data_IF_038112507774
#
_entry.id   IF_038112507774
#
_cell.length_a   1.000
_cell.length_b   1.000
_cell.length_c   1.000
_cell.angle_alpha   90.00
_cell.angle_beta   90.00
_cell.angle_gamma   90.00
#
_symmetry.space_group_name_H-M   'P 1'
#
loop_
_entity.id
_entity.type
_entity.pdbx_description
1 polymer ?
#
# COMPACT_ATOMS: atom_id res chain seq x y z
N UNK A 1 6.16 -2.56 6.21
CA UNK A 1 7.33 -3.47 6.57
C UNK A 1 7.19 -3.68 8.15
N UNK A 2 6.90 -3.11 9.10
CA UNK A 2 6.40 -3.36 10.25
C UNK A 2 5.57 -4.10 11.14
N UNK A 3 4.37 -3.99 10.11
CA UNK A 3 2.64 -4.25 10.80
C UNK A 3 2.97 -6.19 10.00
N UNK A 4 3.42 -6.61 9.78
CA UNK A 4 3.77 -8.04 9.80
C UNK A 4 4.24 -8.09 11.27
N UNK A 5 5.09 -7.87 11.93
CA UNK A 5 5.86 -7.89 13.49
C UNK A 5 4.30 -8.22 14.34
N UNK A 6 3.40 -7.45 14.19
CA UNK A 6 2.25 -7.63 14.84
C UNK A 6 1.65 -8.77 14.90
N UNK A 7 1.23 -9.45 13.84
CA UNK A 7 0.57 -10.42 13.32
C UNK A 7 1.44 -11.74 14.57
N UNK A 8 2.03 -11.61 14.06
CA UNK A 8 3.24 -12.52 15.09
C UNK A 8 3.40 -12.73 16.33
N UNK A 9 3.42 -12.40 16.94
CA UNK A 9 3.02 -12.03 18.46
C UNK A 9 1.96 -12.82 19.23
N UNK A 10 1.01 -12.73 18.37
CA UNK A 10 -0.38 -13.76 18.33
C UNK A 10 -0.35 -14.71 18.06
N UNK A 11 0.17 -15.06 16.91
CA UNK A 11 0.56 -16.80 16.17
C UNK A 11 1.63 -16.79 16.05
N UNK A 12 2.89 -17.15 16.82
CA UNK A 12 3.67 -17.54 17.01
C UNK A 12 4.49 -18.02 15.60
N UNK A 13 4.35 -17.29 14.49
CA UNK A 13 5.03 -17.24 13.46
C UNK A 13 6.38 -16.83 12.94
N UNK A 14 7.38 -17.33 12.05
CA UNK A 14 8.16 -17.32 11.89
C UNK A 14 8.55 -15.94 11.17
N UNK A 15 9.01 -14.88 11.61
CA UNK A 15 8.85 -13.37 11.27
C UNK A 15 9.84 -13.15 9.80
N UNK A 16 11.02 -14.16 9.85
CA UNK A 16 12.05 -14.11 9.02
C UNK A 16 11.31 -14.64 7.42
N UNK A 17 10.74 -15.85 7.46
CA UNK A 17 10.00 -16.26 6.69
C UNK A 17 8.90 -15.50 6.24
N UNK A 18 7.77 -15.13 6.99
CA UNK A 18 6.66 -14.35 6.36
C UNK A 18 7.04 -12.63 5.78
N UNK A 19 8.51 -11.97 5.92
CA UNK A 19 8.92 -10.85 5.09
C UNK A 19 9.28 -11.61 3.99
N UNK A 20 9.92 -12.86 3.57
CA UNK A 20 10.19 -12.98 2.59
C UNK A 20 9.56 -13.88 1.31
N UNK A 21 9.63 -13.63 0.20
CA UNK A 21 8.95 -13.90 -1.07
C UNK A 21 8.36 -15.33 -1.47
N UNK A 22 8.65 -16.05 -0.05
CA UNK A 22 8.79 -17.84 -0.26
C UNK A 22 7.20 -18.60 -0.10
N UNK A 23 7.44 -19.79 -0.57
CA UNK A 23 5.77 -20.26 0.09
C UNK A 23 5.29 -19.98 1.03
N UNK A 24 5.89 -19.98 2.32
CA UNK A 24 5.47 -20.49 3.63
C UNK A 24 4.60 -19.18 3.62
N UNK A 25 5.06 -17.51 3.19
CA UNK A 25 4.00 -16.35 2.69
C UNK A 25 2.91 -16.37 2.11
N UNK A 26 2.78 -17.46 1.16
CA UNK A 26 1.15 -17.92 0.58
C UNK A 26 0.88 -18.61 1.31
N UNK A 27 1.36 -19.41 2.06
CA UNK A 27 0.21 -20.84 2.67
C UNK A 27 -0.64 -19.72 3.65
N UNK A 28 0.04 -18.31 4.88
CA UNK A 28 -0.50 -18.05 5.73
C UNK A 28 -1.00 -16.52 5.32
N UNK A 29 -0.97 -16.32 4.25
CA UNK A 29 -1.59 -14.94 3.59
C UNK A 29 -2.62 -14.57 3.94
N UNK A 30 -3.90 -15.46 3.48
CA UNK A 30 -5.52 -15.48 3.27
C UNK A 30 -5.61 -15.51 4.97
N UNK A 31 -4.73 -15.76 5.83
CA UNK A 31 -4.86 -16.00 7.23
C UNK A 31 -4.39 -14.44 8.31
N UNK A 32 -3.09 -13.77 7.49
CA UNK A 32 -3.05 -12.64 7.88
C UNK A 32 -3.94 -11.48 6.99
N UNK A 33 -4.40 -11.84 5.84
CA UNK A 33 -5.48 -10.95 5.18
C UNK A 33 -6.50 -10.60 6.21
N UNK A 34 -7.57 -11.90 6.95
CA UNK A 34 -8.48 -12.05 7.43
C UNK A 34 -7.89 -11.09 9.05
N UNK A 35 -7.26 -11.57 9.40
CA UNK A 35 -6.68 -11.07 10.79
C UNK A 35 -6.44 -9.65 10.42
N UNK A 36 -6.01 -9.26 9.55
CA UNK A 36 -6.05 -7.40 8.96
C UNK A 36 -7.11 -7.02 8.81
N UNK A 37 -8.14 -7.44 8.71
CA UNK A 37 -9.02 -6.67 7.71
C UNK A 37 -9.85 -6.74 9.60
N UNK A 38 -10.18 -7.67 10.34
CA UNK A 38 -10.57 -7.62 11.50
C UNK A 38 -10.19 -6.41 12.24
N UNK A 39 -8.52 -6.39 12.28
CA UNK A 39 -8.15 -5.27 13.07
C UNK A 39 -9.06 -3.93 12.80
N UNK A 40 -9.11 -3.80 11.44
CA UNK A 40 -9.51 -2.45 10.50
C UNK A 40 -10.75 -2.53 10.93
N UNK A 41 -11.37 -3.35 11.25
CA UNK A 41 -12.77 -3.34 11.32
C UNK A 41 -13.24 -2.54 12.72
N UNK A 42 -12.05 -3.04 13.61
CA UNK A 42 -12.45 -2.43 14.93
C UNK A 42 -11.39 -1.29 15.36
N UNK A 43 -10.32 -0.99 14.83
CA UNK A 43 -9.85 -0.01 14.88
C UNK A 43 -8.99 0.18 13.45
N UNK A 44 -9.32 1.43 12.62
CA UNK A 44 -9.04 1.76 11.10
C UNK A 44 -8.02 1.94 10.82
N UNK A 45 -7.18 2.78 11.68
CA UNK A 45 -6.01 3.90 11.76
C UNK A 45 -5.04 2.08 12.60
N UNK A 46 -5.31 1.38 13.11
CA UNK A 46 -4.19 0.56 14.03
C UNK A 46 -2.83 0.59 13.38
N UNK A 47 -3.00 -0.18 12.21
CA UNK A 47 -1.92 0.19 11.49
C UNK A 47 -0.89 1.37 11.02
N UNK A 48 -1.93 2.47 10.89
CA UNK A 48 -1.20 3.98 9.68
C UNK A 48 -0.16 4.71 11.53
N UNK A 49 -1.06 4.40 12.83
CA UNK A 49 -0.14 4.84 13.68
C UNK A 49 1.03 3.87 14.01
N UNK A 50 1.31 2.79 13.38
CA UNK A 50 2.31 2.34 13.94
C UNK A 50 3.51 2.22 12.85
N UNK A 51 2.82 3.04 11.34
CA UNK A 51 3.96 3.39 10.38
C UNK A 51 4.38 4.38 10.58
N UNK A 52 4.27 5.16 10.85
CA UNK A 52 5.41 6.48 11.05
C UNK A 52 6.27 6.40 12.85
N UNK A 53 7.48 6.25 13.41
CA UNK A 53 8.07 6.36 14.43
C UNK A 53 8.14 7.90 14.86
N UNK A 54 8.18 8.11 16.01
CA UNK A 54 7.71 8.90 16.79
C UNK A 54 9.77 9.52 16.61
N UNK A 55 10.25 8.58 16.34
CA UNK A 55 11.92 9.24 16.43
C UNK A 55 12.40 9.84 15.10
N UNK A 56 11.37 9.80 14.29
CA UNK A 56 11.17 10.17 12.67
C UNK A 56 11.29 11.37 12.23
N UNK A 57 12.07 11.94 11.91
CA UNK A 57 12.57 13.55 11.91
C UNK A 57 13.02 13.69 10.07
N UNK A 58 12.34 13.20 9.21
CA UNK A 58 12.43 13.26 8.01
C UNK A 58 11.82 14.07 7.41
N UNK A 59 11.82 15.09 6.58
CA UNK A 59 10.84 16.10 5.83
C UNK A 59 9.93 15.25 5.07
N UNK A 60 10.36 14.08 4.79
CA UNK A 60 9.31 13.45 3.77
C UNK A 60 9.55 12.04 4.25
N UNK A 61 8.17 11.16 4.26
CA UNK A 61 7.74 9.99 4.68
C UNK A 61 6.97 9.60 2.97
N UNK A 62 7.39 8.37 2.97
CA UNK A 62 6.80 7.86 2.08
C UNK A 62 6.07 6.73 2.07
N UNK A 63 4.69 6.64 2.27
CA UNK A 63 3.91 5.52 2.73
C UNK A 63 3.23 4.89 1.31
N UNK A 64 3.98 3.29 0.93
CA UNK A 64 3.78 2.95 -0.43
C UNK A 64 2.84 1.83 -0.39
N UNK A 65 2.31 1.13 0.56
CA UNK A 65 1.30 0.31 0.62
C UNK A 65 0.28 0.58 1.43
N UNK A 66 -0.71 1.62 0.93
CA UNK A 66 -2.42 2.43 1.13
C UNK A 66 -3.19 1.05 0.62
N UNK A 67 -3.75 0.77 1.36
CA UNK A 67 -5.10 -0.30 0.18
C UNK A 67 -6.47 0.14 0.65
N UNK A 68 -6.52 1.05 1.73
CA UNK A 68 -8.13 1.65 2.06
C UNK A 68 -7.65 2.76 2.35
N UNK A 69 -9.57 3.34 1.87
CA UNK A 69 -9.78 5.08 1.89
C UNK A 69 -9.38 5.34 3.23
N UNK A 70 -9.35 4.95 4.56
CA UNK A 70 -9.31 5.21 5.85
C UNK A 70 -7.73 5.26 5.74
N UNK A 71 -6.61 4.85 5.47
CA UNK A 71 -5.39 4.40 5.40
C UNK A 71 -5.06 6.20 4.70
N UNK A 72 -5.77 6.55 3.96
CA UNK A 72 -5.39 7.82 3.25
C UNK A 72 -6.08 8.59 4.02
N UNK A 73 -7.36 8.89 4.62
CA UNK A 73 -7.80 9.50 5.34
C UNK A 73 -7.25 9.93 6.81
N UNK A 74 -6.36 8.82 7.29
CA UNK A 74 -5.83 8.98 8.92
C UNK A 74 -4.61 9.85 8.48
N UNK A 75 -3.63 9.39 7.27
CA UNK A 75 -2.73 10.31 7.26
C UNK A 75 -2.92 11.84 7.06
N UNK A 76 -4.21 12.13 6.19
CA UNK A 76 -4.51 13.79 5.53
C UNK A 76 -5.29 14.21 6.80
N UNK A 77 -5.50 13.59 7.98
CA UNK A 77 -6.05 14.11 9.42
C UNK A 77 -4.95 14.13 9.72
N UNK A 78 -3.49 13.79 10.07
CA UNK A 78 -2.16 13.73 10.81
C UNK A 78 -1.06 14.39 10.16
N UNK A 79 -0.86 14.77 9.08
CA UNK A 79 0.34 15.02 8.32
C UNK A 79 -0.35 16.02 7.35
N UNK A 80 0.45 16.71 6.76
CA UNK A 80 0.33 17.21 5.49
C UNK A 80 1.05 15.94 3.86
N UNK A 81 -0.26 15.54 3.44
CA UNK A 81 -0.27 14.37 2.50
C UNK A 81 -0.31 14.64 0.82
N UNK A 82 0.50 14.16 0.14
CA UNK A 82 0.23 14.02 -1.12
C UNK A 82 0.03 12.43 -1.70
N UNK A 83 -1.10 12.35 -2.43
CA UNK A 83 -1.42 11.05 -2.69
C UNK A 83 -0.76 10.97 -4.15
N UNK A 84 -0.49 9.64 -4.25
CA UNK A 84 0.30 9.72 -5.77
C UNK A 84 -0.01 7.77 -5.84
N UNK A 85 -0.85 7.69 -6.98
CA UNK A 85 -1.80 6.44 -7.63
C UNK A 85 -0.82 6.04 -8.46
N UNK A 86 -0.38 4.89 -8.86
CA UNK A 86 0.23 3.93 -9.77
C UNK A 86 -0.84 3.34 -10.32
N UNK A 87 -1.12 3.23 -11.47
CA UNK A 87 -1.85 2.89 -12.35
C UNK A 87 -1.00 1.79 -13.60
N UNK A 88 -1.58 1.03 -14.26
CA UNK A 88 -1.06 0.59 -15.38
C UNK A 88 -2.33 -0.11 -16.13
N UNK A 89 -2.69 -0.32 -17.47
CA UNK A 89 -3.62 -0.79 -18.12
C UNK A 89 -3.90 -2.21 -18.17
N UNK A 90 -4.93 -2.83 -18.29
CA UNK A 90 -4.50 -4.57 -17.97
C UNK A 90 -4.03 -5.26 -18.86
N UNK A 91 -3.63 -4.73 -19.91
CA UNK A 91 -3.18 -5.47 -21.25
C UNK A 91 -1.63 -5.15 -21.09
N UNK A 92 -1.19 -3.98 -20.23
CA UNK A 92 -0.07 -3.79 -19.65
C UNK A 92 0.22 -4.82 -18.79
N UNK A 93 -0.06 -5.02 -17.94
CA UNK A 93 -0.55 -5.89 -16.20
C UNK A 93 -0.25 -7.42 -17.07
N UNK A 94 -1.23 -7.67 -18.02
CA UNK A 94 -1.30 -9.61 -18.64
C UNK A 94 0.20 -9.26 -19.21
N UNK A 95 0.50 -8.38 -19.93
CA UNK A 95 2.16 -8.23 -20.83
C UNK A 95 3.05 -8.90 -19.60
N UNK A 96 3.02 -8.17 -18.23
CA UNK A 96 4.16 -9.05 -17.17
C UNK A 96 4.21 -9.78 -16.70
N UNK A 97 2.50 -10.67 -17.03
CA UNK A 97 2.13 -11.81 -16.49
C UNK A 97 0.86 -11.87 -15.49
N UNK A 98 0.32 -10.68 -15.11
CA UNK A 98 -0.61 -10.89 -14.33
C UNK A 98 -1.70 -11.35 -14.94
N UNK A 99 -2.60 -12.65 -13.95
CA UNK A 99 -3.67 -13.36 -14.54
C UNK A 99 -4.78 -12.95 -13.79
N UNK A 100 -5.70 -12.36 -14.13
CA UNK A 100 -6.93 -12.24 -12.95
C UNK A 100 -7.66 -13.32 -12.33
N UNK A 101 -7.47 -13.34 -10.52
CA UNK A 101 -8.20 -14.16 -10.20
C UNK A 101 -9.22 -13.99 -9.16
N UNK A 102 -9.97 -14.53 -9.22
CA UNK A 102 -11.57 -14.15 -8.70
C UNK A 102 -11.29 -14.88 -7.51
N UNK A 103 -12.13 -13.85 -6.75
CA UNK A 103 -11.94 -14.02 -4.97
C UNK A 103 -10.87 -13.13 -4.33
N UNK A 104 -9.47 -12.91 -4.94
CA UNK A 104 -8.42 -12.54 -4.94
C UNK A 104 -8.71 -10.66 -5.66
N UNK A 105 -8.28 -10.37 -6.80
CA UNK A 105 -7.90 -9.55 -7.32
C UNK A 105 -9.07 -8.10 -7.40
N UNK A 106 -10.36 -8.82 -7.11
CA UNK A 106 -11.86 -8.09 -6.73
C UNK A 106 -12.18 -8.09 -5.15
N UNK A 107 -10.80 -8.60 -4.39
CA UNK A 107 -11.22 -8.05 -3.15
C UNK A 107 -11.04 -6.68 -2.36
N UNK A 108 -11.48 -6.15 -1.18
CA UNK A 108 -11.40 -4.63 -0.94
C UNK A 108 -9.71 -4.73 -0.99
N UNK A 109 -8.96 -5.60 -0.19
CA UNK A 109 -7.63 -5.78 -0.54
C UNK A 109 -6.71 -5.04 -1.57
N UNK A 110 -7.32 -4.64 -3.13
CA UNK A 110 -7.03 -4.98 -4.17
C UNK A 110 -7.40 -3.51 -4.68
N UNK A 111 -8.41 -3.77 -4.43
CA UNK A 111 -9.97 -2.73 -5.36
C UNK A 111 -10.52 -0.85 -4.56
N UNK A 112 -10.11 -1.24 -3.24
CA UNK A 112 -10.61 -0.43 -2.45
C UNK A 112 -10.44 1.12 -2.77
N UNK A 113 -9.25 1.33 -3.06
CA UNK A 113 -8.94 2.69 -3.54
C UNK A 113 -9.12 3.13 -5.21
N UNK A 114 -9.82 2.11 -6.01
CA UNK A 114 -9.80 2.49 -7.22
C UNK A 114 -11.00 3.57 -7.40
N UNK A 115 -12.12 3.81 -6.87
CA UNK A 115 -12.80 5.12 -7.07
C UNK A 115 -12.18 6.14 -6.49
N UNK A 116 -10.63 6.39 -6.08
CA UNK A 116 -10.52 7.24 -4.25
C UNK A 116 -10.07 8.44 -5.43
N UNK A 117 -10.38 9.46 -5.53
CA UNK A 117 -9.66 10.80 -6.08
C UNK A 117 -7.89 11.16 -5.31
N UNK A 118 -7.49 10.90 -6.05
CA UNK A 118 -6.08 11.11 -5.69
C UNK A 118 -5.59 12.65 -6.17
N UNK A 119 -4.16 12.83 -5.53
CA UNK A 119 -3.79 14.06 -6.33
C UNK A 119 -3.10 13.88 -7.25
N UNK A 120 -2.01 12.79 -7.77
CA UNK A 120 -1.53 12.30 -9.06
C UNK A 120 -1.63 10.96 -9.28
N UNK A 121 -1.86 10.55 -10.75
CA UNK A 121 -1.97 9.56 -11.03
C UNK A 121 -0.59 9.47 -12.08
N UNK A 122 0.12 8.63 -11.83
CA UNK A 122 1.18 7.90 -12.56
C UNK A 122 0.48 6.77 -13.65
N UNK A 123 0.67 6.85 -14.83
CA UNK A 123 0.37 6.03 -15.65
C UNK A 123 1.79 5.19 -16.12
N UNK A 124 1.76 4.09 -15.71
CA UNK A 124 2.62 2.80 -16.02
C UNK A 124 2.66 1.65 -16.78
N UNK A 125 2.26 2.36 -18.16
CA UNK A 125 2.14 2.20 -19.25
C UNK A 125 2.97 2.18 -20.29
N UNK A 126 2.78 1.97 -21.56
CA UNK A 126 4.15 2.14 -22.66
C UNK A 126 3.59 3.33 -23.32
N UNK A 127 2.27 3.90 -22.91
CA UNK A 127 2.30 5.23 -23.24
C UNK A 127 2.49 6.63 -22.94
N UNK A 128 3.20 6.46 -21.51
CA UNK A 128 4.16 7.62 -21.03
C UNK A 128 5.33 7.58 -20.45
N UNK A 129 6.39 8.35 -20.56
CA UNK A 129 7.27 8.80 -19.91
C UNK A 129 7.03 8.57 -18.20
N UNK A 130 7.22 7.08 -18.41
CA UNK A 130 7.41 7.17 -16.36
C UNK A 130 8.24 7.79 -15.59
N UNK A 131 9.83 7.98 -16.24
CA UNK A 131 10.68 8.42 -15.43
C UNK A 131 10.44 10.22 -15.76
N UNK A 132 9.92 11.09 -16.70
CA UNK A 132 8.92 12.23 -16.33
C UNK A 132 7.83 12.17 -15.28
N UNK A 133 6.59 11.19 -15.52
CA UNK A 133 6.10 10.98 -14.13
C UNK A 133 6.43 11.41 -13.13
N UNK A 134 7.35 10.19 -12.65
CA UNK A 134 8.25 10.31 -11.23
C UNK A 134 8.93 11.84 -11.07
N UNK A 135 9.38 12.53 -12.25
CA UNK A 135 10.12 13.65 -11.87
C UNK A 135 8.88 14.58 -11.71
N UNK A 136 7.48 15.08 -12.30
CA UNK A 136 6.73 15.60 -11.84
C UNK A 136 6.25 15.34 -10.47
N UNK A 137 6.23 13.90 -9.95
CA UNK A 137 5.59 13.87 -8.64
C UNK A 137 6.74 14.31 -7.44
N UNK A 138 8.30 14.25 -8.19
CA UNK A 138 9.22 15.20 -6.90
C UNK A 138 9.01 16.66 -6.87
N UNK A 139 8.94 17.33 -8.27
CA UNK A 139 8.85 18.67 -8.30
C UNK A 139 7.88 19.24 -7.53
N UNK A 140 6.43 18.41 -7.32
CA UNK A 140 5.40 18.53 -6.52
C UNK A 140 5.68 18.17 -4.97
N UNK A 141 6.34 17.55 -4.86
CA UNK A 141 6.89 16.80 -3.68
C UNK A 141 7.68 18.58 -2.78
N UNK A 142 8.76 18.84 -3.70
CA UNK A 142 9.57 19.85 -3.58
C UNK A 142 8.45 21.35 -3.40
N UNK A 143 7.77 20.82 -4.39
CA UNK A 143 7.06 22.74 -4.11
C UNK A 143 6.19 22.86 -2.81
N UNK A 144 5.98 21.50 -1.70
CA UNK A 144 4.60 21.39 -0.87
C UNK A 144 5.60 21.59 0.29
N UNK A 145 7.12 21.48 0.30
CA UNK A 145 8.31 22.16 1.55
C UNK A 145 8.13 22.82 1.45
#
# INVERSE_FOLDING_TARGET
MELQGISLKQNSLDYSQLISDGPYKETHRLGMIKWGESVRDAEPDFFCRATIPSTCTDDVVIISDCRRPTDIEYFQANYRTLTVRIEASIEERERRGFVFTEGIDNMPSECALDEYDHDMTIVNDQSRDFTREIGNVADRIKAIL
#
